data_IF_325376633951
#
_entry.id   IF_325376633951
#
_cell.length_a   1.000
_cell.length_b   1.000
_cell.length_c   1.000
_cell.angle_alpha   90.00
_cell.angle_beta   90.00
_cell.angle_gamma   90.00
#
_symmetry.space_group_name_H-M   'P 1'
#
loop_
_entity.id
_entity.type
_entity.pdbx_description
1 polymer ?
#
# COMPACT_ATOMS: atom_id res chain seq x y z
N UNK A 1 -40.86 -35.60 10.35
CA UNK A 1 -40.04 -35.27 9.35
C UNK A 1 -39.53 -33.93 9.15
N UNK A 2 -38.46 -33.38 9.94
CA UNK A 2 -38.06 -32.16 10.04
C UNK A 2 -36.36 -31.85 10.34
N UNK A 3 -35.89 -31.54 9.27
CA UNK A 3 -34.18 -31.72 9.48
C UNK A 3 -33.80 -30.37 9.10
N UNK A 4 -32.65 -30.05 9.58
CA UNK A 4 -31.67 -28.76 9.53
C UNK A 4 -32.03 -27.35 10.18
N UNK A 5 -30.55 -27.23 11.04
CA UNK A 5 -29.48 -27.21 10.75
C UNK A 5 -28.90 -26.85 12.08
N UNK A 6 -27.61 -27.65 12.59
CA UNK A 6 -26.91 -26.85 13.86
C UNK A 6 -26.31 -26.06 13.20
N UNK A 7 -26.07 -24.88 13.75
CA UNK A 7 -25.61 -23.16 13.65
C UNK A 7 -24.08 -23.67 14.05
N UNK A 8 -23.13 -24.12 13.37
CA UNK A 8 -21.50 -24.17 13.77
C UNK A 8 -21.32 -22.87 13.68
N UNK A 9 -21.04 -22.39 15.06
CA UNK A 9 -20.06 -21.27 15.22
C UNK A 9 -18.45 -21.44 15.11
N UNK A 10 -17.98 -21.37 14.00
CA UNK A 10 -16.81 -21.66 13.67
C UNK A 10 -15.62 -20.33 14.41
N UNK A 11 -15.98 -19.82 15.36
CA UNK A 11 -15.06 -19.05 16.10
C UNK A 11 -13.48 -19.21 15.59
N UNK A 12 -13.03 -19.57 14.46
CA UNK A 12 -11.59 -19.36 13.70
C UNK A 12 -10.89 -18.40 14.26
N UNK A 13 -10.55 -18.76 15.72
CA UNK A 13 -9.21 -17.70 16.40
C UNK A 13 -8.13 -18.08 15.21
N UNK A 14 -8.16 -16.92 14.46
CA UNK A 14 -6.83 -16.52 13.58
C UNK A 14 -5.71 -16.19 15.01
N UNK A 15 -5.03 -16.85 15.45
CA UNK A 15 -3.57 -16.71 15.90
C UNK A 15 -3.54 -16.14 14.96
N UNK A 16 -3.26 -14.87 14.04
CA UNK A 16 -2.22 -14.15 13.76
C UNK A 16 -1.14 -14.14 14.39
N UNK A 17 0.06 -14.82 14.09
CA UNK A 17 1.82 -15.02 14.07
C UNK A 17 1.80 -13.22 13.41
N UNK A 18 1.94 -12.50 14.49
CA UNK A 18 2.56 -10.94 14.30
C UNK A 18 3.62 -11.36 13.08
N UNK A 19 3.02 -10.43 12.21
CA UNK A 19 4.18 -9.88 10.87
C UNK A 19 4.14 -9.09 10.61
N UNK A 20 5.41 -8.44 9.92
CA UNK A 20 6.00 -7.31 9.94
C UNK A 20 6.83 -7.20 8.60
N UNK A 21 6.95 -6.27 8.22
CA UNK A 21 7.59 -5.85 7.37
C UNK A 21 9.10 -4.64 7.48
N UNK A 22 10.29 -5.65 6.81
CA UNK A 22 11.68 -4.83 7.56
C UNK A 22 12.17 -4.36 7.03
N UNK A 23 12.58 -2.90 6.84
CA UNK A 23 12.40 -1.49 6.28
C UNK A 23 13.75 -1.29 6.25
N UNK A 24 14.67 -0.99 5.51
CA UNK A 24 15.96 -0.57 5.73
C UNK A 24 16.11 0.78 5.75
N UNK A 25 15.15 1.56 6.27
CA UNK A 25 15.22 3.46 6.76
C UNK A 25 13.87 3.60 7.41
N UNK A 26 14.61 4.75 7.97
CA UNK A 26 13.59 5.26 8.78
C UNK A 26 12.16 6.32 7.92
N UNK A 27 10.99 6.48 9.00
CA UNK A 27 9.57 6.67 8.24
C UNK A 27 10.10 7.94 7.87
N UNK A 28 10.54 9.08 8.51
CA UNK A 28 10.83 10.21 8.74
C UNK A 28 12.44 10.89 8.08
N UNK A 29 13.07 10.36 7.77
CA UNK A 29 14.51 10.91 7.36
C UNK A 29 14.82 10.41 6.18
N UNK A 30 14.81 11.87 5.63
CA UNK A 30 15.41 11.64 3.70
C UNK A 30 16.93 11.22 3.67
N UNK A 31 17.51 10.62 4.94
CA UNK A 31 18.77 10.12 4.93
C UNK A 31 18.98 8.75 5.78
N UNK A 32 19.58 7.41 5.54
CA UNK A 32 19.91 6.75 5.54
C UNK A 32 21.05 6.34 6.19
N UNK A 33 21.11 5.85 7.97
CA UNK A 33 22.25 5.29 8.69
C UNK A 33 22.25 3.98 8.38
N UNK A 34 23.26 3.67 7.82
CA UNK A 34 23.68 2.03 7.84
C UNK A 34 23.52 1.33 9.08
N UNK A 35 22.48 0.45 9.04
CA UNK A 35 21.74 -0.29 10.25
C UNK A 35 20.69 0.06 11.08
N UNK A 36 20.03 1.33 10.61
CA UNK A 36 18.72 1.67 10.85
C UNK A 36 17.22 0.74 10.28
N UNK A 37 16.79 0.40 10.79
CA UNK A 37 15.60 -0.26 10.24
C UNK A 37 13.90 -0.25 10.80
N UNK A 38 13.53 -0.02 10.04
CA UNK A 38 11.66 0.31 10.70
C UNK A 38 11.08 -1.32 10.56
N UNK A 39 10.62 -1.49 11.65
CA UNK A 39 9.41 -2.77 11.81
C UNK A 39 8.24 -2.12 11.39
N UNK A 40 7.38 -2.29 10.10
CA UNK A 40 6.52 -1.85 9.71
C UNK A 40 5.48 -2.94 9.92
N UNK A 41 4.69 -2.85 11.12
CA UNK A 41 3.96 -4.07 11.57
C UNK A 41 2.54 -4.48 10.05
N UNK A 42 2.25 -5.50 10.34
CA UNK A 42 1.19 -5.86 9.19
C UNK A 42 -0.06 -5.27 9.61
N UNK A 43 -0.30 -4.96 10.99
CA UNK A 43 -1.34 -4.83 11.73
C UNK A 43 -1.70 -3.02 11.32
N UNK A 44 -0.43 -2.39 11.26
CA UNK A 44 -0.66 -0.94 11.15
C UNK A 44 -0.38 -0.78 9.73
N UNK A 45 -0.27 -1.66 8.72
CA UNK A 45 -0.80 -1.76 7.23
C UNK A 45 -2.17 -1.53 6.71
N UNK A 46 -2.87 -2.84 7.85
CA UNK A 46 -3.73 -2.77 7.77
C UNK A 46 -4.88 -1.36 8.19
N UNK A 47 -4.60 -0.80 9.44
CA UNK A 47 -4.79 0.17 9.52
C UNK A 47 -4.98 1.62 9.03
N UNK A 48 -3.69 1.51 8.23
CA UNK A 48 -3.17 2.33 7.29
C UNK A 48 -4.40 2.31 5.96
N UNK A 49 -4.63 1.16 5.73
CA UNK A 49 -5.89 1.24 4.24
C UNK A 49 -7.37 0.76 4.44
N UNK A 50 -7.80 0.81 6.19
CA UNK A 50 -8.87 0.97 6.42
C UNK A 50 -9.11 2.53 6.74
N UNK A 51 -8.29 3.13 7.13
CA UNK A 51 -8.34 4.94 7.73
C UNK A 51 -8.48 5.75 6.37
N UNK A 52 -7.85 5.21 5.03
CA UNK A 52 -7.59 5.86 4.02
C UNK A 52 -9.33 5.61 3.12
N UNK A 53 -9.08 7.38 2.34
CA UNK A 53 -10.57 7.11 2.01
C UNK A 53 -10.87 6.33 0.58
N UNK A 54 -11.76 6.10 0.10
CA UNK A 54 -11.77 5.48 -1.19
C UNK A 54 -11.20 5.76 -2.07
N UNK A 55 -10.18 4.96 -2.46
CA UNK A 55 -9.35 5.08 -3.98
C UNK A 55 -10.34 6.17 -5.26
N UNK A 56 -9.00 6.48 -5.05
CA UNK A 56 -9.35 7.11 -6.69
C UNK A 56 -8.59 6.96 -7.74
N UNK A 57 -8.95 7.09 -9.04
CA UNK A 57 -8.00 6.29 -9.74
C UNK A 57 -6.84 8.11 -10.71
N UNK A 58 -5.61 7.83 -10.45
CA UNK A 58 -4.72 9.12 -10.89
C UNK A 58 -4.96 9.99 -11.94
N UNK A 59 -5.94 10.23 -13.18
CA UNK A 59 -6.17 10.39 -14.12
C UNK A 59 -7.02 12.04 -13.80
N UNK A 60 -7.73 12.15 -13.17
CA UNK A 60 -8.76 13.39 -12.89
C UNK A 60 -7.66 14.90 -12.39
N UNK A 61 -7.95 15.98 -12.56
CA UNK A 61 -7.91 16.92 -11.71
C UNK A 61 -8.44 16.83 -10.21
N UNK A 62 -9.11 16.26 -9.84
CA UNK A 62 -9.36 15.79 -8.39
C UNK A 62 -9.17 14.75 -7.80
N UNK A 63 -8.53 13.69 -8.35
CA UNK A 63 -7.67 12.50 -8.06
C UNK A 63 -7.37 12.58 -6.93
N UNK A 64 -7.30 11.46 -5.80
CA UNK A 64 -7.06 11.95 -4.30
C UNK A 64 -5.96 10.67 -3.95
N UNK A 65 -5.12 10.41 -3.31
CA UNK A 65 -4.71 9.19 -2.74
C UNK A 65 -5.65 8.68 -1.57
N UNK A 66 -5.67 7.30 -1.76
CA UNK A 66 -4.67 6.04 -2.65
C UNK A 66 -4.62 6.24 -4.04
N UNK A 67 -3.45 6.07 -4.95
CA UNK A 67 -3.94 5.99 -6.18
C UNK A 67 -3.29 4.15 -6.66
N UNK A 68 -3.97 3.95 -7.91
CA UNK A 68 -3.31 2.85 -8.64
C UNK A 68 -1.75 2.62 -8.37
N UNK A 69 -1.61 1.43 -7.92
CA UNK A 69 -0.18 0.57 -7.86
C UNK A 69 -0.13 0.52 -9.27
N UNK A 70 1.05 0.64 -9.98
CA UNK A 70 0.82 -0.23 -11.87
C UNK A 70 2.72 -1.08 -11.53
N UNK A 71 2.92 -1.41 -10.45
CA UNK A 71 4.24 -2.22 -10.23
C UNK A 71 4.98 -2.15 -11.33
N UNK A 72 5.57 -1.25 -11.62
CA UNK A 72 6.37 -0.77 -12.52
C UNK A 72 7.83 -1.23 -12.12
N UNK A 73 8.15 -1.70 -10.91
CA UNK A 73 9.41 -2.28 -10.29
C UNK A 73 9.32 -3.55 -10.23
N UNK A 74 8.11 -4.40 -10.58
CA UNK A 74 7.53 -5.47 -10.82
C UNK A 74 7.92 -6.84 -9.66
N UNK A 75 7.72 -5.73 -8.17
CA UNK A 75 7.79 -6.33 -6.82
C UNK A 75 6.30 -7.15 -6.81
N UNK A 76 5.18 -6.94 -7.12
CA UNK A 76 4.44 -7.67 -6.88
C UNK A 76 3.30 -8.39 -7.78
N UNK A 77 4.31 -9.09 -8.37
CA UNK A 77 4.00 -10.08 -10.23
C UNK A 77 2.92 -10.95 -9.35
N UNK A 78 3.37 -11.54 -8.22
CA UNK A 78 3.04 -12.95 -7.85
C UNK A 78 1.23 -12.68 -6.97
N UNK A 79 1.39 -11.60 -6.55
CA UNK A 79 0.83 -11.21 -5.62
C UNK A 79 -0.91 -10.92 -6.53
N UNK A 80 -0.64 -9.95 -7.94
CA UNK A 80 -1.22 -10.03 -9.08
C UNK A 80 -1.64 -10.84 -9.82
N UNK A 81 -1.08 -12.16 -9.27
CA UNK A 81 -1.98 -12.86 -10.34
C UNK A 81 -3.11 -13.15 -10.11
N UNK A 82 -4.39 -13.13 -11.12
CA UNK A 82 -5.77 -13.60 -10.83
C UNK A 82 -6.46 -12.69 -10.45
N UNK A 83 -5.69 -11.44 -9.93
CA UNK A 83 -6.61 -9.94 -9.20
C UNK A 83 -7.24 -9.35 -10.29
N UNK A 84 -8.54 -8.83 -10.12
CA UNK A 84 -9.35 -7.59 -11.13
C UNK A 84 -8.64 -6.86 -11.26
N UNK A 85 -8.88 -6.38 -12.31
CA UNK A 85 -8.51 -4.84 -12.64
C UNK A 85 -9.24 -4.12 -12.11
N UNK A 86 -8.68 -2.91 -11.07
CA UNK A 86 -9.26 -1.95 -10.52
C UNK A 86 -10.46 -1.08 -11.20
N UNK A 87 -11.15 -1.03 -10.56
CA UNK A 87 -12.75 -0.04 -11.74
C UNK A 87 -12.37 1.19 -11.37
N UNK A 88 -12.44 2.24 -13.05
CA UNK A 88 -12.40 2.75 -13.15
C UNK A 88 -11.01 3.27 -13.46
N UNK A 89 -10.21 1.98 -13.72
CA UNK A 89 -8.65 2.86 -13.88
C UNK A 89 -8.18 2.41 -15.49
N UNK A 90 -7.40 3.46 -15.82
CA UNK A 90 -7.01 3.06 -17.64
C UNK A 90 -5.37 2.40 -17.30
N UNK A 91 -5.52 1.63 -18.55
CA UNK A 91 -4.24 0.95 -19.09
C UNK A 91 -2.89 2.09 -18.69
N UNK A 92 -1.95 1.73 -17.58
CA UNK A 92 -0.92 2.41 -17.44
C UNK A 92 -0.04 2.50 -18.49
N UNK A 93 1.04 3.53 -18.91
CA UNK A 93 1.78 4.36 -19.54
C UNK A 93 2.97 3.52 -19.20
N UNK A 94 3.56 2.92 -20.55
CA UNK A 94 4.84 1.67 -20.41
C UNK A 94 5.65 2.03 -19.49
N UNK A 95 6.66 1.16 -18.61
CA UNK A 95 7.35 1.29 -17.79
C UNK A 95 7.38 -0.47 -18.05
N UNK A 96 8.38 -1.31 -18.35
CA UNK A 96 8.34 -2.83 -18.45
C UNK A 96 9.00 -2.98 -16.86
N UNK A 97 8.39 -4.41 -16.45
CA UNK A 97 8.18 -5.81 -17.36
C UNK A 97 6.67 -5.50 -17.84
N UNK A 98 5.72 -4.51 -17.16
CA UNK A 98 4.38 -4.86 -17.49
C UNK A 98 4.07 -4.35 -18.91
N UNK A 99 3.36 -5.23 -19.15
CA UNK A 99 2.81 -4.17 -21.12
C UNK A 99 1.95 -3.58 -20.99
N UNK A 100 2.55 -2.49 -21.74
CA UNK A 100 1.47 -0.86 -21.96
C UNK A 100 -0.11 -1.29 -21.75
N UNK A 101 -0.84 -2.38 -21.70
CA UNK A 101 -1.78 -2.71 -21.90
C UNK A 101 -2.28 -3.15 -20.46
N UNK A 102 -2.05 -3.69 -19.32
CA UNK A 102 -2.02 -4.04 -18.43
C UNK A 102 -2.75 -2.36 -17.41
N UNK A 103 -4.38 -3.31 -16.96
CA UNK A 103 -4.92 -2.03 -16.16
C UNK A 103 -4.34 -2.64 -14.61
N UNK A 104 -3.92 -1.80 -13.83
CA UNK A 104 -3.53 -1.92 -12.15
C UNK A 104 -4.86 -2.68 -11.81
N UNK A 105 -3.99 -3.35 -10.76
CA UNK A 105 -4.72 -4.72 -10.15
C UNK A 105 -4.96 -4.06 -8.50
N UNK A 106 -4.03 -3.45 -7.87
CA UNK A 106 -3.26 -3.35 -6.94
C UNK A 106 -3.46 -1.50 -6.12
N UNK A 107 -3.58 -0.95 -5.15
CA UNK A 107 -3.92 0.68 -4.61
C UNK A 107 -2.41 0.34 -4.00
N UNK A 108 -2.16 2.13 -4.14
CA UNK A 108 -1.15 2.51 -3.17
C UNK A 108 -1.50 3.33 -2.09
N UNK A 109 -0.86 2.91 -0.94
CA UNK A 109 -1.34 4.33 0.11
C UNK A 109 -0.19 4.95 0.61
N UNK A 110 0.35 6.15 0.74
CA UNK A 110 0.67 6.73 1.62
C UNK A 110 0.56 6.41 2.76
N UNK A 111 1.91 6.14 3.84
CA UNK A 111 2.01 6.06 5.25
C UNK A 111 2.80 6.82 6.29
N UNK A 112 2.18 7.42 6.53
CA UNK A 112 2.88 7.70 7.96
C UNK A 112 2.25 7.52 8.92
N UNK A 113 3.26 6.91 10.13
CA UNK A 113 2.51 6.52 11.43
C UNK A 113 1.48 7.08 12.57
N UNK A 114 0.84 8.11 11.80
CA UNK A 114 0.05 8.88 13.16
C UNK A 114 -0.62 9.27 12.48
N UNK A 115 -0.62 10.50 10.92
CA UNK A 115 -1.67 11.78 10.74
C UNK A 115 -1.70 11.83 9.34
N UNK A 116 -1.54 11.09 8.64
CA UNK A 116 -1.34 11.24 7.03
C UNK A 116 -2.86 11.92 6.27
N UNK A 117 -3.53 13.06 6.10
CA UNK A 117 -4.40 13.86 6.02
C UNK A 117 -4.27 13.41 4.37
N UNK A 118 -5.21 12.30 3.92
CA UNK A 118 -6.06 12.36 2.73
C UNK A 118 -6.61 13.01 1.94
N UNK A 119 -7.17 14.04 2.62
CA UNK A 119 -8.35 15.18 1.95
C UNK A 119 -7.16 16.48 1.44
N UNK A 120 -6.20 16.40 1.94
CA UNK A 120 -5.08 17.61 1.69
C UNK A 120 -4.54 17.14 0.53
N UNK A 121 -4.81 16.33 -0.28
CA UNK A 121 -4.05 15.89 -1.71
C UNK A 121 -4.87 15.49 -2.54
N UNK A 122 -4.39 16.33 -4.08
CA UNK A 122 -4.78 15.90 -5.18
C UNK A 122 -3.88 14.26 -5.79
N UNK A 123 -4.09 13.97 -6.79
CA UNK A 123 -3.88 12.34 -6.95
C UNK A 123 -2.06 12.83 -7.38
N UNK A 124 -1.33 13.84 -7.51
CA UNK A 124 -0.22 14.15 -7.93
C UNK A 124 0.65 14.77 -6.50
N UNK A 125 0.31 14.58 -5.36
CA UNK A 125 0.41 14.83 -3.83
C UNK A 125 0.77 16.18 -3.47
N UNK A 126 -0.20 17.01 -4.24
CA UNK A 126 -0.38 18.55 -4.16
C UNK A 126 -1.85 18.69 -3.46
N UNK A 127 -1.40 19.53 -2.37
CA UNK A 127 -1.90 20.12 -1.45
C UNK A 127 -3.58 21.39 -2.34
N UNK A 128 -4.60 21.20 -2.28
CA UNK A 128 -5.86 21.94 -2.79
C UNK A 128 -5.76 23.13 -2.41
N UNK A 129 -5.52 23.83 -1.62
CA UNK A 129 -5.15 24.86 -1.29
C UNK A 129 -3.60 25.22 -1.66
N UNK A 130 -3.54 26.68 -2.45
CA UNK A 130 -1.89 26.89 -2.91
C UNK A 130 -0.90 27.51 -2.08
N UNK A 131 -1.63 27.61 -0.94
CA UNK A 131 -1.54 28.15 -0.01
C UNK A 131 -0.01 27.91 1.29
N UNK A 132 0.40 26.31 1.32
CA UNK A 132 1.17 25.50 2.17
C UNK A 132 2.12 24.41 0.88
N UNK A 133 3.20 24.36 1.66
CA UNK A 133 4.16 23.26 1.16
C UNK A 133 3.44 21.94 0.35
N UNK A 134 3.72 21.67 0.20
CA UNK A 134 3.60 19.96 -0.30
C UNK A 134 3.72 19.38 1.00
N UNK A 135 2.82 18.79 1.48
CA UNK A 135 2.80 17.41 2.81
C UNK A 135 3.40 16.35 1.60
N UNK A 136 4.69 16.06 2.60
CA UNK A 136 5.65 15.18 2.15
C UNK A 136 5.16 13.38 2.46
N UNK A 137 4.46 13.09 1.57
CA UNK A 137 3.57 11.39 1.90
C UNK A 137 4.39 10.45 2.79
N UNK A 138 5.69 10.97 2.79
CA UNK A 138 6.52 10.10 3.90
C UNK A 138 7.33 8.40 2.69
N UNK A 139 8.26 8.29 3.42
CA UNK A 139 9.24 7.03 2.35
C UNK A 139 8.14 5.65 1.70
N UNK A 140 7.12 5.43 3.08
CA UNK A 140 6.38 4.27 2.80
C UNK A 140 5.21 4.28 2.07
N UNK A 141 5.00 3.26 1.43
CA UNK A 141 3.98 3.06 0.67
C UNK A 141 3.08 1.73 0.98
N UNK A 142 1.42 1.52 1.79
CA UNK A 142 0.79 0.51 1.48
C UNK A 142 0.39 -0.12 0.64
N UNK A 143 0.41 -1.19 0.43
CA UNK A 143 0.19 -1.85 -1.56
C UNK A 143 -1.07 -3.16 -1.24
N UNK A 144 -2.27 -2.42 -1.75
CA UNK A 144 -3.50 -3.68 -1.52
C UNK A 144 -3.73 -3.80 -2.60
N UNK A 145 -4.84 -4.69 -2.11
CA UNK A 145 -5.41 -5.57 -3.55
C UNK A 145 -6.85 -4.80 -3.53
N UNK A 146 -7.60 -4.56 -4.87
CA UNK A 146 -9.07 -3.97 -4.46
C UNK A 146 -9.92 -4.22 -3.54
N UNK A 147 -10.37 -5.21 -2.66
CA UNK A 147 -10.76 -5.65 -1.22
C UNK A 147 -9.89 -5.13 -0.11
N UNK A 148 -9.03 -4.26 -0.19
CA UNK A 148 -8.22 -3.39 0.75
C UNK A 148 -7.51 -4.67 2.10
N UNK A 149 -7.06 -5.56 0.94
CA UNK A 149 -6.33 -6.51 1.53
C UNK A 149 -4.50 -5.85 1.47
N UNK A 150 -3.76 -5.88 2.55
CA UNK A 150 -2.43 -5.41 2.42
C UNK A 150 -1.74 -6.29 1.66
N UNK A 151 -1.24 -6.51 0.28
CA UNK A 151 -0.22 -7.29 -0.29
C UNK A 151 1.26 -7.24 0.18
N UNK A 152 1.84 -5.84 0.50
CA UNK A 152 2.65 -5.69 1.17
C UNK A 152 2.99 -4.37 1.29
N UNK A 153 4.32 -4.09 1.60
CA UNK A 153 4.91 -2.41 1.81
C UNK A 153 5.70 -2.18 0.74
N UNK A 154 6.04 -1.06 -0.18
CA UNK A 154 7.16 -0.23 -0.76
C UNK A 154 7.53 0.61 0.02
N UNK A 155 9.03 0.92 -0.30
CA UNK A 155 9.55 1.94 0.68
C UNK A 155 10.64 2.48 -0.46
N UNK A 156 11.03 3.85 -0.19
CA UNK A 156 12.10 4.74 -1.26
C UNK A 156 13.46 4.66 -0.55
N UNK A 157 14.28 3.65 -1.32
CA UNK A 157 15.51 3.13 -1.13
C UNK A 157 16.40 4.33 -0.96
N UNK A 158 17.52 4.57 0.06
CA UNK A 158 18.42 5.57 0.34
C UNK A 158 18.78 5.74 -0.95
N UNK A 159 18.85 7.57 -0.87
CA UNK A 159 19.47 7.94 -2.44
C UNK A 159 18.35 7.90 -3.17
N UNK A 160 17.30 7.20 -3.18
CA UNK A 160 16.25 6.85 -4.63
C UNK A 160 15.35 7.46 -4.21
N UNK A 161 15.13 8.64 -4.82
CA UNK A 161 13.92 9.05 -4.15
C UNK A 161 12.73 8.93 -5.30
N UNK A 162 12.61 8.55 -6.50
CA UNK A 162 12.38 8.17 -7.91
C UNK A 162 11.46 6.52 -7.79
N UNK A 163 12.36 6.11 -7.14
CA UNK A 163 12.20 4.65 -6.89
C UNK A 163 11.69 4.07 -6.09
N UNK A 164 10.37 2.86 -5.82
CA UNK A 164 10.41 1.98 -4.57
C UNK A 164 11.09 0.71 -4.92
N UNK A 165 11.14 0.16 -3.35
CA UNK A 165 11.67 -1.28 -3.22
C UNK A 165 10.54 -1.91 -2.68
N UNK A 166 9.98 -3.66 -2.40
CA UNK A 166 9.16 -4.02 -1.38
C UNK A 166 10.37 -4.43 -0.46
N UNK A 167 9.28 -4.09 0.64
CA UNK A 167 10.33 -4.26 2.03
C UNK A 167 10.05 -5.73 2.44
N UNK A 168 10.70 -6.35 3.21
CA UNK A 168 10.88 -7.66 3.24
C UNK A 168 9.56 -8.29 4.37
N UNK A 169 8.82 -9.32 4.25
CA UNK A 169 8.27 -9.44 4.81
C UNK A 169 8.58 -10.93 6.09
N UNK A 170 8.42 -10.52 7.11
CA UNK A 170 8.56 -11.46 8.01
C UNK A 170 7.44 -11.57 9.06
N UNK A 171 7.45 -13.14 9.81
CA UNK A 171 6.76 -13.76 10.50
C UNK A 171 7.70 -13.64 12.18
N UNK A 172 6.54 -12.89 12.66
CA UNK A 172 7.66 -13.12 13.95
C UNK A 172 7.19 -14.52 14.06
N UNK A 173 8.86 -15.45 14.62
CA UNK A 173 8.70 -16.80 15.44
C UNK A 173 8.58 -16.62 16.88
N UNK A 174 7.17 -16.93 17.91
CA UNK A 174 7.51 -17.33 18.61
C UNK A 174 8.24 -18.15 18.93
N UNK A 175 9.18 -18.01 19.92
CA UNK A 175 9.79 -18.91 20.42
C UNK A 175 9.62 -19.79 21.44
#
# INVERSE_FOLDING_TARGET
>A
MGNCCPGTSSSSSYTSGSSYYDIPRHPTRNEYQAGDRTRYSRRHAQEDVINAPAPTHNRFNNARRPHAHYDTEGDYIQESIGLTPLPGTTRGYGLAPMPSSVRPVLWSYPSRHANFDYADQNGRGRRLNNAQPQQDPGAFRVISDRHQNPQGVSYHPPGQSQSFARARHRRHRSR
#
